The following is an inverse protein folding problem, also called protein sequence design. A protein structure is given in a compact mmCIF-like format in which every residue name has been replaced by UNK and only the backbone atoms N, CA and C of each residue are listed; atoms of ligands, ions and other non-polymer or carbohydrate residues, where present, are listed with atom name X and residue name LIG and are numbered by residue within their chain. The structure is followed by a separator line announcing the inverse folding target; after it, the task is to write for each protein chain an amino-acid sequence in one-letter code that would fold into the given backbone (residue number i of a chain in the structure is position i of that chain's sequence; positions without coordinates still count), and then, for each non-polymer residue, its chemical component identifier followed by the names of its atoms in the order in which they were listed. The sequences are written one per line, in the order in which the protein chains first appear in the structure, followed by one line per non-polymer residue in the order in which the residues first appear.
data_IF_051192037058
#
_entry.id   IF_051192037058
#
_cell.length_a   1.000
_cell.length_b   1.000
_cell.length_c   1.000
_cell.angle_alpha   90.00
_cell.angle_beta   90.00
_cell.angle_gamma   90.00
#
_symmetry.space_group_name_H-M   'P 1'
#
loop_
_entity.id
_entity.type
_entity.pdbx_description
1 polymer ?
#
# COMPACT_ATOMS: atom_id res chain seq x y z
N UNK A 1 61.41 27.16 -13.31
CA UNK A 1 60.16 27.19 -12.61
C UNK A 1 59.22 27.05 -13.31
N UNK A 2 58.28 25.69 -13.01
CA UNK A 2 56.92 25.64 -13.30
C UNK A 2 56.65 24.24 -13.54
N UNK A 3 56.64 23.20 -12.32
CA UNK A 3 55.89 22.09 -12.20
C UNK A 3 54.68 21.99 -12.79
N UNK A 4 54.30 21.15 -13.59
CA UNK A 4 52.88 20.86 -13.94
C UNK A 4 52.34 19.01 -13.03
N UNK A 5 52.17 19.76 -11.96
CA UNK A 5 51.34 18.76 -11.33
C UNK A 5 50.16 18.27 -12.38
N UNK A 6 50.07 16.72 -12.95
CA UNK A 6 49.38 15.93 -13.04
C UNK A 6 48.23 15.88 -12.06
N UNK A 7 47.11 16.32 -12.18
CA UNK A 7 46.03 16.70 -11.38
C UNK A 7 45.35 14.90 -12.11
N UNK A 8 45.49 14.12 -11.09
CA UNK A 8 44.68 13.53 -10.63
C UNK A 8 43.32 13.47 -10.89
N UNK A 9 42.57 13.62 -11.03
CA UNK A 9 41.26 13.70 -11.16
C UNK A 9 40.53 11.99 -10.78
N UNK A 10 40.24 11.99 -9.53
CA UNK A 10 39.86 10.83 -9.50
C UNK A 10 38.41 10.75 -9.28
N UNK A 11 37.98 9.98 -10.51
CA UNK A 11 35.94 10.04 -10.80
C UNK A 11 35.85 9.40 -9.55
N UNK A 12 35.39 9.94 -8.31
CA UNK A 12 34.18 9.62 -7.72
C UNK A 12 33.15 9.58 -8.03
N UNK A 13 33.10 8.34 -9.17
CA UNK A 13 31.53 8.37 -9.00
C UNK A 13 30.96 7.85 -7.80
N UNK A 14 29.26 8.76 -7.95
CA UNK A 14 28.82 8.20 -6.47
C UNK A 14 28.33 6.83 -6.92
N UNK A 15 28.21 6.22 -6.12
CA UNK A 15 28.07 4.72 -5.90
C UNK A 15 26.32 4.44 -5.61
N UNK A 16 25.59 5.22 -6.92
CA UNK A 16 23.96 4.99 -6.38
C UNK A 16 23.95 3.35 -6.22
N UNK A 17 23.90 2.98 -5.03
CA UNK A 17 23.54 1.53 -4.59
C UNK A 17 21.77 2.17 -4.66
N UNK A 18 21.47 0.68 -6.11
CA UNK A 18 20.25 0.60 -6.33
C UNK A 18 19.76 -0.48 -5.59
N UNK A 19 19.07 -0.09 -4.34
CA UNK A 19 18.32 -1.31 -3.57
C UNK A 19 17.78 -2.61 -4.57
N UNK A 20 18.01 -3.68 -4.38
CA UNK A 20 17.51 -4.32 -5.43
C UNK A 20 16.80 -4.85 -4.97
N UNK A 21 15.25 -4.56 -5.90
CA UNK A 21 13.96 -4.80 -5.87
C UNK A 21 13.94 -6.19 -6.18
N UNK A 22 13.47 -7.39 -4.71
CA UNK A 22 13.08 -8.59 -4.79
C UNK A 22 11.83 -8.80 -4.63
N UNK A 23 11.47 -10.18 -5.13
CA UNK A 23 9.84 -11.23 -5.03
C UNK A 23 10.26 -12.09 -3.63
N UNK A 24 9.91 -11.93 -2.69
CA UNK A 24 9.30 -13.42 -1.86
C UNK A 24 8.82 -14.21 -2.91
N UNK A 25 9.39 -15.28 -2.93
CA UNK A 25 9.12 -16.55 -3.97
C UNK A 25 8.65 -17.92 -2.74
N UNK A 26 9.16 -17.96 -1.44
CA UNK A 26 9.16 -18.69 -0.67
C UNK A 26 8.17 -18.09 0.54
N UNK A 27 7.39 -18.24 0.47
CA UNK A 27 6.26 -17.50 2.15
C UNK A 27 6.97 -18.42 3.21
N UNK A 28 7.65 -19.32 3.69
CA UNK A 28 8.15 -20.02 4.82
C UNK A 28 9.59 -19.17 4.98
N UNK A 29 10.05 -18.67 3.81
CA UNK A 29 11.01 -17.89 4.33
C UNK A 29 10.93 -16.85 5.21
N UNK A 30 9.72 -16.14 5.43
CA UNK A 30 9.11 -15.15 5.79
C UNK A 30 8.47 -15.73 7.38
N UNK A 31 8.21 -17.03 7.40
CA UNK A 31 7.95 -17.73 8.47
C UNK A 31 8.88 -17.55 9.57
N UNK A 32 10.23 -17.96 8.84
CA UNK A 32 11.50 -18.27 9.82
C UNK A 32 12.41 -17.08 9.61
N UNK A 33 11.58 -15.84 9.20
CA UNK A 33 12.74 -14.91 9.14
C UNK A 33 13.07 -14.32 10.53
N UNK A 34 14.56 -14.00 10.82
CA UNK A 34 15.34 -13.84 11.77
C UNK A 34 15.14 -12.18 12.18
N UNK A 35 15.16 -11.96 13.50
CA UNK A 35 15.25 -10.33 14.12
C UNK A 35 16.70 -10.00 13.38
N UNK A 36 17.02 -8.67 12.75
CA UNK A 36 18.18 -7.78 11.96
C UNK A 36 19.49 -8.42 13.89
N UNK A 37 18.98 -7.47 14.54
CA UNK A 37 19.49 -7.12 15.64
C UNK A 37 19.72 -8.36 16.30
N UNK A 38 19.11 -9.63 16.33
CA UNK A 38 19.88 -10.91 16.57
C UNK A 38 20.42 -11.80 15.94
N UNK A 39 20.67 -11.33 14.55
CA UNK A 39 21.26 -11.94 13.88
C UNK A 39 22.85 -11.89 13.68
N UNK A 40 24.06 -13.10 13.83
CA UNK A 40 25.23 -12.25 13.74
C UNK A 40 25.85 -12.30 12.47
N UNK A 41 26.66 -10.94 12.15
CA UNK A 41 26.91 -11.14 10.69
C UNK A 41 26.13 -9.64 10.05
N UNK A 42 24.68 -10.01 10.45
CA UNK A 42 23.94 -8.45 9.35
C UNK A 42 24.46 -7.38 9.61
N UNK A 43 24.39 -6.73 10.43
CA UNK A 43 25.51 -5.41 10.97
C UNK A 43 26.57 -5.06 9.93
N UNK A 44 27.52 -5.99 10.00
CA UNK A 44 29.18 -6.14 9.42
C UNK A 44 28.55 -6.35 7.85
N UNK A 45 27.81 -6.96 7.20
CA UNK A 45 27.39 -6.86 6.06
C UNK A 45 26.70 -5.56 5.59
N UNK A 46 25.84 -4.50 6.57
CA UNK A 46 24.87 -3.66 6.21
C UNK A 46 26.29 -2.73 6.08
N UNK A 47 27.25 -2.53 6.90
CA UNK A 47 28.46 -1.62 6.89
C UNK A 47 28.81 -1.91 5.43
N UNK A 48 28.97 -3.23 5.24
CA UNK A 48 30.09 -3.57 4.09
C UNK A 48 29.47 -3.33 2.66
N UNK A 49 27.80 -3.15 2.53
CA UNK A 49 27.04 -2.57 2.01
C UNK A 49 26.86 -0.96 2.03
N UNK A 50 27.34 -0.21 2.75
CA UNK A 50 28.01 1.05 2.55
C UNK A 50 27.00 1.59 3.64
N UNK A 51 25.81 1.42 4.44
CA UNK A 51 24.89 2.11 5.60
C UNK A 51 26.00 2.35 6.19
N UNK A 52 25.38 3.53 7.08
CA UNK A 52 25.61 4.27 7.90
C UNK A 52 25.64 3.84 9.44
N UNK A 53 25.85 4.44 10.49
CA UNK A 53 25.86 3.64 11.57
C UNK A 53 23.94 4.15 12.04
N UNK A 54 23.76 5.31 11.54
CA UNK A 54 22.50 5.78 11.53
C UNK A 54 21.95 5.48 11.11
N UNK A 55 21.61 4.49 9.67
CA UNK A 55 20.87 3.64 8.87
C UNK A 55 20.48 2.91 9.53
N UNK A 56 22.00 1.82 10.11
CA UNK A 56 22.11 0.80 10.31
C UNK A 56 21.29 0.97 11.62
N UNK A 57 21.40 2.17 12.65
CA UNK A 57 20.08 2.08 14.07
C UNK A 57 18.76 2.03 13.58
N UNK A 58 18.31 2.90 12.53
CA UNK A 58 17.25 2.19 11.97
C UNK A 58 16.66 0.99 11.44
N UNK A 59 17.90 0.48 11.30
CA UNK A 59 16.94 -1.31 10.57
C UNK A 59 17.23 -2.48 11.79
N UNK A 60 18.23 -1.63 13.08
CA UNK A 60 17.65 -2.60 14.07
C UNK A 60 16.84 -2.25 15.02
N UNK A 61 16.27 -0.88 15.13
CA UNK A 61 15.02 0.03 15.88
C UNK A 61 13.84 -1.27 15.35
N UNK A 62 13.76 -1.03 13.60
CA UNK A 62 12.46 -1.63 12.85
C UNK A 62 12.55 -3.18 12.46
N UNK A 63 13.80 -3.93 13.16
CA UNK A 63 13.98 -4.85 12.24
C UNK A 63 13.70 -5.90 13.40
N UNK A 64 12.56 -5.68 14.30
CA UNK A 64 12.30 -6.39 15.30
C UNK A 64 10.87 -7.53 14.83
N UNK A 65 10.87 -8.73 15.50
CA UNK A 65 9.23 -9.29 14.82
C UNK A 65 8.00 -8.79 15.43
N UNK A 66 8.26 -7.50 17.00
CA UNK A 66 6.96 -6.47 17.38
C UNK A 66 7.04 -5.74 16.03
N UNK A 67 7.86 -5.40 14.93
CA UNK A 67 7.30 -4.39 14.47
C UNK A 67 6.55 -4.98 13.07
N UNK A 68 6.90 -6.10 12.66
CA UNK A 68 5.74 -7.22 11.94
C UNK A 68 4.41 -6.69 11.81
N UNK A 69 3.52 -6.72 10.90
CA UNK A 69 1.99 -6.65 10.83
C UNK A 69 1.64 -7.81 11.49
N UNK A 70 0.49 -7.53 12.26
CA UNK A 70 -0.02 -8.97 13.24
C UNK A 70 -0.19 -10.09 12.09
N UNK A 71 -0.46 -9.80 10.70
CA UNK A 71 -0.65 -11.20 10.37
C UNK A 71 1.03 -11.92 9.89
N UNK A 72 1.83 -10.86 10.61
CA UNK A 72 3.36 -12.06 10.37
C UNK A 72 3.68 -11.76 11.23
N UNK A 73 2.87 -11.38 12.68
CA UNK A 73 3.68 -11.42 14.15
C UNK A 73 3.66 -12.45 14.50
N UNK A 74 2.70 -13.31 14.30
CA UNK A 74 2.28 -14.54 15.14
C UNK A 74 3.33 -15.80 14.58
N UNK A 75 2.80 -17.17 15.66
CA UNK A 75 3.27 -18.43 15.06
C UNK A 75 2.85 -18.55 13.73
N UNK A 76 3.50 -20.22 13.63
CA UNK A 76 3.08 -21.05 12.58
C UNK A 76 2.05 -21.07 12.16
N UNK A 77 1.06 -20.87 12.67
CA UNK A 77 -0.73 -20.98 12.40
C UNK A 77 -1.04 -19.37 11.66
N UNK A 78 -0.37 -18.35 11.75
CA UNK A 78 -0.64 -17.27 11.31
C UNK A 78 0.32 -16.74 10.17
N UNK A 79 1.20 -17.36 9.94
CA UNK A 79 2.23 -17.74 8.80
C UNK A 79 1.54 -18.42 7.71
N UNK A 80 1.08 -19.81 8.27
CA UNK A 80 0.30 -20.65 7.07
C UNK A 80 -1.30 -19.93 6.37
N UNK A 81 -1.81 -18.90 7.51
CA UNK A 81 -2.98 -18.63 6.84
C UNK A 81 -2.56 -17.24 5.88
N UNK A 82 -1.92 -16.78 5.99
CA UNK A 82 -1.57 -15.70 5.40
C UNK A 82 -0.35 -15.91 4.42
N UNK A 83 -0.26 -17.06 4.43
CA UNK A 83 0.97 -17.48 2.80
C UNK A 83 0.72 -16.66 1.49
N UNK A 84 -0.45 -16.66 0.99
CA UNK A 84 -0.90 -16.54 0.08
C UNK A 84 -0.59 -14.91 -0.46
N UNK A 85 -0.54 -14.52 1.00
CA UNK A 85 -0.69 -12.77 0.26
C UNK A 85 0.75 -12.37 1.03
N UNK A 86 1.60 -13.25 1.85
CA UNK A 86 3.48 -13.16 2.31
C UNK A 86 4.15 -12.55 0.05
N UNK A 87 3.54 -13.38 -0.27
CA UNK A 87 4.47 -13.21 -2.00
C UNK A 87 4.10 -12.19 -2.49
N UNK A 88 3.07 -10.87 -1.79
CA UNK A 88 2.50 -10.35 -2.95
C UNK A 88 3.33 -8.49 -2.11
N UNK A 89 3.91 -8.88 -0.82
CA UNK A 89 4.77 -7.29 -0.61
C UNK A 89 5.85 -6.92 -1.31
N UNK A 90 6.04 -5.61 -1.28
CA UNK A 90 7.14 -5.17 -2.20
C UNK A 90 8.08 -5.17 -1.65
N UNK A 91 9.32 -5.69 -1.68
CA UNK A 91 10.98 -5.97 -0.66
C UNK A 91 11.98 -5.59 -1.65
N UNK A 92 13.19 -5.02 -1.10
CA UNK A 92 13.65 -4.77 -1.44
C UNK A 92 15.22 -5.14 -0.54
N UNK A 93 16.51 -5.97 -1.18
CA UNK A 93 17.82 -6.17 -0.94
C UNK A 93 18.30 -5.25 -0.36
N UNK A 94 18.76 -5.17 1.31
CA UNK A 94 20.17 -4.29 1.59
C UNK A 94 21.43 -4.56 1.31
N UNK A 95 21.45 -5.94 1.59
CA UNK A 95 22.36 -7.04 1.51
C UNK A 95 22.64 -8.51 1.49
N UNK A 96 23.43 -8.99 1.35
CA UNK A 96 23.66 -10.19 1.33
C UNK A 96 24.90 -10.44 2.60
N UNK A 97 24.82 -11.93 2.85
CA UNK A 97 26.09 -12.70 4.31
C UNK A 97 25.94 -13.90 4.33
N UNK A 98 26.99 -14.60 4.60
CA UNK A 98 26.91 -15.91 5.17
C UNK A 98 26.87 -15.55 6.65
N UNK A 99 25.68 -16.75 6.91
CA UNK A 99 25.54 -17.13 8.57
C UNK A 99 25.55 -18.39 8.67
N UNK A 100 26.42 -19.41 10.02
CA UNK A 100 27.18 -20.78 9.33
C UNK A 100 27.12 -21.11 8.21
N UNK A 101 26.26 -22.07 7.78
CA UNK A 101 25.94 -22.81 6.43
C UNK A 101 25.27 -22.22 5.41
N UNK A 102 24.45 -21.32 5.59
CA UNK A 102 23.12 -20.57 4.81
C UNK A 102 23.72 -19.08 4.55
N UNK A 103 23.45 -18.71 3.24
CA UNK A 103 23.47 -17.37 3.14
C UNK A 103 21.94 -16.72 3.06
N UNK A 104 22.09 -15.63 3.82
CA UNK A 104 20.90 -15.07 3.98
C UNK A 104 21.06 -13.12 3.47
N UNK A 105 19.95 -12.99 3.30
CA UNK A 105 19.91 -11.20 3.10
C UNK A 105 18.98 -10.17 3.99
N UNK A 106 19.62 -9.41 4.15
CA UNK A 106 18.71 -8.54 4.69
C UNK A 106 17.66 -7.59 4.10
N UNK A 107 16.62 -7.84 3.90
CA UNK A 107 15.25 -7.19 3.31
C UNK A 107 14.46 -5.92 4.05
N UNK A 108 14.72 -4.87 3.57
CA UNK A 108 13.15 -4.02 3.85
C UNK A 108 11.80 -3.93 3.14
N UNK A 109 10.99 -3.94 4.26
CA UNK A 109 9.59 -4.06 3.14
C UNK A 109 8.91 -2.59 3.66
N UNK A 110 9.15 -1.39 2.13
CA UNK A 110 8.75 0.27 2.96
C UNK A 110 6.91 -0.35 3.34
N UNK A 111 6.68 0.65 3.81
CA UNK A 111 4.84 0.94 4.29
C UNK A 111 4.35 1.22 3.24
N UNK A 112 5.37 2.47 2.10
CA UNK A 112 4.57 2.85 1.38
C UNK A 112 4.41 2.22 0.08
N UNK A 113 5.52 1.10 -0.04
CA UNK A 113 5.35 0.32 -1.32
C UNK A 113 4.19 -0.67 -0.81
N UNK A 114 3.73 -1.30 0.06
CA UNK A 114 2.60 -2.07 0.84
C UNK A 114 1.63 -1.61 1.27
N UNK A 115 0.94 -0.59 0.40
CA UNK A 115 -0.41 0.24 0.89
C UNK A 115 -1.15 -0.51 0.74
N UNK A 116 -0.85 -1.69 -0.34
CA UNK A 116 -2.18 -2.27 -0.52
C UNK A 116 -2.36 -3.92 -0.39
N UNK A 117 -1.14 -3.68 0.80
CA UNK A 117 -1.63 -5.19 1.69
C UNK A 117 -3.12 -5.08 2.43
N UNK A 118 -3.70 -6.54 2.91
CA UNK A 118 -4.48 -6.85 4.27
C UNK A 118 -4.49 -5.66 5.10
N UNK A 119 -5.47 -5.53 6.06
CA UNK A 119 -5.25 -4.53 7.00
C UNK A 119 -4.27 -5.32 7.91
N UNK A 120 -4.36 -6.65 8.16
CA UNK A 120 -3.29 -7.48 9.52
C UNK A 120 -2.19 -7.26 9.05
N UNK A 121 -1.95 -7.66 7.27
CA UNK A 121 -0.51 -7.52 6.78
C UNK A 121 -0.15 -6.17 6.30
N UNK A 122 -0.60 -4.98 6.40
CA UNK A 122 -0.65 -3.76 6.29
C UNK A 122 0.92 -3.23 7.31
N UNK A 123 2.52 -2.54 6.91
CA UNK A 123 3.12 -2.03 7.77
C UNK A 123 2.73 -0.78 7.87
N UNK A 124 2.99 -0.29 9.06
CA UNK A 124 3.00 0.84 9.52
C UNK A 124 3.50 1.54 9.51
N UNK A 125 4.89 1.32 9.22
CA UNK A 125 5.99 1.78 9.33
C UNK A 125 6.76 0.41 8.13
N UNK A 126 7.97 1.39 7.86
CA UNK A 126 9.10 0.37 7.00
C UNK A 126 9.92 -0.85 8.10
N UNK A 127 9.73 -2.06 8.00
CA UNK A 127 10.23 -3.11 8.72
C UNK A 127 11.31 -3.68 7.79
N UNK A 128 11.70 -4.60 8.74
CA UNK A 128 13.26 -5.21 8.04
C UNK A 128 13.24 -6.44 8.54
N UNK A 129 14.11 -7.68 8.28
CA UNK A 129 14.04 -8.63 8.24
C UNK A 129 14.88 -9.74 7.99
N UNK A 130 16.12 -10.65 8.03
CA UNK A 130 16.36 -11.70 8.14
C UNK A 130 15.86 -12.99 7.04
N UNK A 131 16.09 -12.88 5.74
CA UNK A 131 15.80 -14.10 5.58
C UNK A 131 16.39 -15.32 4.87
N UNK A 132 16.18 -16.05 4.17
CA UNK A 132 17.47 -16.67 3.38
C UNK A 132 16.81 -16.54 2.06
N UNK A 133 18.23 -16.53 1.59
CA UNK A 133 18.23 -15.40 0.15
C UNK A 133 17.87 -16.02 -1.17
N UNK A 134 17.76 -17.59 -0.52
CA UNK A 134 17.33 -18.78 -1.63
C UNK A 134 15.76 -18.54 -1.70
N UNK A 135 15.30 -18.08 -0.70
CA UNK A 135 12.96 -17.72 -1.02
C UNK A 135 13.34 -16.26 -1.69
N UNK A 136 14.69 -15.61 -1.61
CA UNK A 136 14.11 -14.67 -3.17
C UNK A 136 14.03 -14.71 -4.05
N UNK A 137 13.72 -13.57 -5.25
CA UNK A 137 14.47 -13.76 -6.56
C UNK A 137 14.18 -12.43 -7.03
N UNK A 138 15.57 -11.79 -7.65
CA UNK A 138 15.21 -10.24 -8.20
C UNK A 138 13.86 -10.56 -8.99
N UNK A 139 13.30 -9.13 -8.77
CA UNK A 139 12.06 -8.81 -9.44
C UNK A 139 12.61 -8.38 -11.04
N UNK A 140 11.83 -9.05 -11.45
CA UNK A 140 11.75 -8.53 -13.29
C UNK A 140 11.84 -7.52 -13.45
N UNK A 141 12.65 -6.70 -14.08
CA UNK A 141 13.50 -5.24 -14.08
C UNK A 141 11.84 -4.63 -14.46
N UNK A 142 11.68 -3.22 -13.74
CA UNK A 142 10.17 -3.02 -13.54
C UNK A 142 9.53 -2.59 -14.92
N UNK A 143 8.45 -2.95 -15.41
CA UNK A 143 7.71 -1.91 -16.24
C UNK A 143 7.44 -0.92 -14.89
N UNK A 144 7.71 0.35 -16.12
CA UNK A 144 7.51 1.21 -14.94
C UNK A 144 5.91 1.29 -14.37
N UNK A 145 5.91 0.91 -12.80
CA UNK A 145 5.07 0.96 -12.22
C UNK A 145 3.89 2.35 -12.81
N UNK A 146 2.35 1.52 -12.81
CA UNK A 146 1.84 2.49 -13.09
C UNK A 146 1.52 3.06 -11.34
N UNK A 147 1.69 4.56 -11.42
CA UNK A 147 2.15 5.46 -10.30
C UNK A 147 0.68 4.68 -9.18
N UNK A 148 1.16 4.86 -7.95
CA UNK A 148 0.16 3.79 -7.05
C UNK A 148 -0.71 5.31 -6.64
N UNK A 149 -2.00 5.23 -7.00
CA UNK A 149 -2.89 6.07 -6.95
C UNK A 149 -3.06 6.52 -5.55
N UNK A 150 -3.36 7.78 -4.75
CA UNK A 150 -4.22 7.60 -3.53
C UNK A 150 -5.43 8.21 -3.58
N UNK A 151 -5.93 8.00 -4.88
CA UNK A 151 -7.26 8.36 -5.22
C UNK A 151 -7.33 9.16 -6.43
N UNK A 152 -8.47 9.35 -7.47
CA UNK A 152 -8.21 10.80 -7.94
C UNK A 152 -9.10 12.09 -6.65
N UNK A 153 -8.06 13.23 -7.37
CA UNK A 153 -8.36 14.13 -6.77
C UNK A 153 -10.16 15.19 -6.72
N UNK A 154 -10.20 15.10 -5.91
CA UNK A 154 -11.35 15.37 -5.17
C UNK A 154 -11.70 17.23 -4.84
N UNK A 155 -10.33 17.61 -4.77
CA UNK A 155 -10.82 18.99 -4.41
C UNK A 155 -11.24 20.35 -5.52
N UNK A 156 -11.17 20.21 -6.35
CA UNK A 156 -11.72 20.72 -8.03
C UNK A 156 -13.21 20.26 -8.39
N UNK A 157 -13.64 18.94 -7.72
CA UNK A 157 -15.21 17.95 -8.24
C UNK A 157 -15.87 18.26 -7.59
N UNK A 158 -17.48 19.10 -8.07
CA UNK A 158 -18.48 19.41 -7.47
C UNK A 158 -18.77 18.58 -5.78
N UNK A 159 -19.31 18.97 -5.18
CA UNK A 159 -19.68 18.72 -4.07
C UNK A 159 -21.31 17.89 -4.03
N UNK A 160 -21.25 17.19 -3.58
CA UNK A 160 -22.35 16.05 -3.75
C UNK A 160 -23.12 15.73 -2.03
N UNK A 161 -24.33 15.72 -2.07
CA UNK A 161 -24.96 15.67 -0.66
C UNK A 161 -26.11 14.03 -1.00
N UNK A 162 -25.68 13.29 -0.63
CA UNK A 162 -26.53 11.98 -0.16
C UNK A 162 -27.81 12.04 -0.01
N UNK A 163 -28.90 11.73 -0.80
CA UNK A 163 -30.19 12.33 -0.37
C UNK A 163 -30.85 10.71 0.05
N UNK A 164 -30.94 9.85 -0.79
CA UNK A 164 -31.44 8.53 -0.70
C UNK A 164 -30.43 7.75 -0.19
N UNK A 165 -29.89 7.28 0.76
CA UNK A 165 -28.96 6.69 0.91
C UNK A 165 -29.16 5.18 1.26
N UNK A 166 -29.76 4.39 1.11
CA UNK A 166 -30.55 3.55 0.49
C UNK A 166 -30.22 2.70 -0.59
N UNK A 167 -30.19 3.60 -1.84
CA UNK A 167 -30.24 3.72 -3.08
C UNK A 167 -28.57 3.38 -3.42
N UNK A 168 -27.85 2.49 -2.72
CA UNK A 168 -26.52 2.35 -2.71
C UNK A 168 -26.04 1.39 -3.19
N UNK A 169 -25.57 1.25 -4.22
CA UNK A 169 -25.02 -0.05 -5.03
C UNK A 169 -23.74 -0.87 -4.23
N UNK A 170 -23.51 -0.88 -3.35
CA UNK A 170 -22.98 -2.03 -2.11
C UNK A 170 -21.84 -2.90 -2.71
N UNK A 171 -22.63 -4.30 -3.52
CA UNK A 171 -21.77 -5.34 -4.47
C UNK A 171 -21.62 -4.71 -5.90
N UNK A 172 -21.81 -3.31 -6.18
CA UNK A 172 -21.73 -3.25 -7.38
C UNK A 172 -20.12 -3.66 -7.81
N UNK A 173 -20.48 -4.61 -8.96
CA UNK A 173 -18.45 -4.93 -9.87
C UNK A 173 -18.39 -3.47 -11.04
N UNK A 174 -18.06 -2.48 -10.34
CA UNK A 174 -17.55 -1.43 -11.16
C UNK A 174 -16.25 -2.40 -12.22
N UNK A 175 -15.61 -3.44 -12.16
CA UNK A 175 -14.62 -3.70 -12.41
C UNK A 175 -15.42 -4.61 -14.17
N UNK A 176 -16.39 -5.06 -13.66
CA UNK A 176 -17.24 -5.55 -15.44
C UNK A 176 -17.88 -4.75 -15.75
N UNK A 177 -17.70 -3.41 -15.92
CA UNK A 177 -18.40 -2.07 -16.02
C UNK A 177 -18.25 -1.10 -17.26
N UNK A 178 -18.07 -1.65 -18.13
CA UNK A 178 -16.82 -0.78 -19.21
C UNK A 178 -17.24 0.71 -19.43
N UNK A 179 -18.91 0.70 -19.20
CA UNK A 179 -19.56 2.05 -19.52
C UNK A 179 -19.02 3.02 -17.89
N UNK A 180 -19.24 2.71 -16.91
CA UNK A 180 -18.75 3.10 -15.75
C UNK A 180 -16.92 3.18 -15.24
N UNK A 181 -16.23 2.27 -16.46
CA UNK A 181 -14.84 2.72 -16.68
C UNK A 181 -14.04 3.64 -17.71
N UNK A 182 -15.22 3.68 -18.51
CA UNK A 182 -15.02 4.50 -19.90
C UNK A 182 -15.76 6.31 -18.74
N UNK A 183 -16.61 6.11 -18.10
CA UNK A 183 -17.23 7.46 -17.72
C UNK A 183 -15.79 7.77 -16.73
N UNK A 184 -15.22 7.15 -16.26
CA UNK A 184 -14.25 7.32 -14.92
C UNK A 184 -12.66 7.85 -15.98
N UNK A 185 -12.15 7.50 -16.68
CA UNK A 185 -11.32 7.68 -17.70
C UNK A 185 -11.96 9.22 -18.38
N UNK A 186 -12.91 9.54 -18.74
CA UNK A 186 -13.35 10.56 -19.50
C UNK A 186 -13.19 11.79 -18.61
N UNK A 187 -13.46 11.83 -17.02
CA UNK A 187 -13.22 13.03 -16.24
C UNK A 187 -11.53 12.98 -15.79
N UNK A 188 -10.93 12.09 -17.30
CA UNK A 188 -9.47 12.44 -16.29
C UNK A 188 -8.75 11.86 -15.71
N UNK A 189 -9.06 10.46 -15.17
CA UNK A 189 -8.86 10.07 -14.08
C UNK A 189 -7.40 9.13 -14.94
N UNK A 190 -6.48 8.73 -14.41
CA UNK A 190 -5.51 8.07 -14.74
C UNK A 190 -5.87 6.31 -14.47
N UNK A 191 -5.15 5.85 -15.47
CA UNK A 191 -5.28 4.03 -15.37
C UNK A 191 -5.56 3.90 -13.77
N UNK A 192 -4.13 4.12 -12.92
CA UNK A 192 -4.48 3.63 -11.70
C UNK A 192 -5.29 4.38 -10.60
N UNK A 193 -5.86 5.43 -11.02
CA UNK A 193 -6.61 6.22 -10.11
C UNK A 193 -8.53 5.54 -10.53
N UNK A 194 -8.68 4.88 -11.70
CA UNK A 194 -9.75 3.99 -11.82
C UNK A 194 -9.23 2.26 -11.60
N UNK A 195 -8.34 2.00 -11.27
CA UNK A 195 -7.53 0.53 -10.31
C UNK A 195 -7.87 0.87 -9.39
N UNK A 196 -7.46 2.08 -8.25
CA UNK A 196 -7.89 2.43 -6.92
C UNK A 196 -9.62 2.46 -6.90
N UNK A 197 -10.20 3.06 -7.49
CA UNK A 197 -11.56 2.97 -7.48
C UNK A 197 -12.28 2.12 -7.47
N UNK A 198 -11.95 1.02 -8.40
CA UNK A 198 -12.15 -0.18 -8.51
C UNK A 198 -12.47 -0.98 -7.63
N UNK A 199 -10.87 -0.91 -6.96
CA UNK A 199 -11.18 -1.68 -5.54
C UNK A 199 -11.39 -1.14 -4.66
N UNK A 200 -11.58 0.08 -4.06
CA UNK A 200 -11.99 0.90 -2.75
C UNK A 200 -14.11 1.14 -2.87
N UNK A 201 -14.58 0.50 -4.02
CA UNK A 201 -15.75 0.77 -4.79
C UNK A 201 -16.22 -0.47 -3.90
N UNK A 202 -15.84 -1.29 -3.23
CA UNK A 202 -16.44 -2.95 -2.92
C UNK A 202 -16.83 -2.78 -1.45
N UNK A 203 -17.72 -3.35 -0.71
CA UNK A 203 -18.20 -2.94 0.52
C UNK A 203 -16.78 -3.36 1.20
N UNK A 204 -16.56 -4.99 1.45
CA UNK A 204 -15.12 -5.61 1.70
C UNK A 204 -13.88 -4.82 1.86
N UNK A 205 -13.92 -3.50 1.28
CA UNK A 205 -12.85 -2.36 1.35
C UNK A 205 -13.44 -1.03 2.27
N UNK A 206 -14.44 -1.17 2.95
CA UNK A 206 -15.04 -0.26 3.63
C UNK A 206 -14.63 -0.54 5.08
N UNK A 207 -15.09 0.63 6.22
CA UNK A 207 -14.74 0.60 7.23
C UNK A 207 -16.07 -0.69 7.68
N UNK A 208 -15.08 -1.15 8.87
CA UNK A 208 -16.07 -2.29 9.61
C UNK A 208 -17.82 -2.15 9.78
N UNK A 209 -18.01 -0.89 10.42
CA UNK A 209 -19.23 -0.93 10.65
C UNK A 209 -20.02 -0.24 9.10
N UNK A 210 -19.61 -0.74 8.21
CA UNK A 210 -20.51 -0.50 6.67
C UNK A 210 -20.12 -1.51 5.66
N UNK A 211 -19.05 -2.53 5.71
CA UNK A 211 -18.19 -3.43 4.98
C UNK A 211 -19.44 -4.71 4.55
N UNK A 212 -20.75 -4.50 5.75
CA UNK A 212 -21.59 -5.87 5.28
C UNK A 212 -23.17 -5.32 5.51
N UNK A 213 -24.02 -5.98 5.17
CA UNK A 213 -25.44 -5.13 5.27
C UNK A 213 -26.09 -5.02 6.43
N UNK A 214 -25.56 -5.96 6.94
CA UNK A 214 -25.99 -6.35 8.53
C UNK A 214 -25.25 -5.16 9.63
N UNK A 215 -24.23 -4.93 9.05
CA UNK A 215 -23.69 -3.90 9.67
C UNK A 215 -23.79 -1.99 9.10
N UNK A 216 -24.09 -2.13 7.44
CA UNK A 216 -24.44 -1.04 7.54
C UNK A 216 -26.07 -0.59 7.41
N UNK A 217 -27.07 -1.42 7.69
CA UNK A 217 -28.11 -1.03 7.35
C UNK A 217 -28.44 -0.20 9.22
N UNK A 218 -28.21 -0.66 10.08
CA UNK A 218 -28.54 0.38 10.93
C UNK A 218 -27.97 2.12 10.92
N UNK A 219 -27.31 1.91 10.10
CA UNK A 219 -26.50 3.23 10.02
C UNK A 219 -26.41 3.82 8.46
N UNK A 220 -27.27 3.51 7.49
CA UNK A 220 -27.31 3.54 6.68
C UNK A 220 -28.28 4.80 6.59
N UNK A 221 -29.04 5.52 7.20
CA UNK A 221 -29.50 6.72 7.89
C UNK A 221 -28.00 8.02 7.84
N UNK A 222 -27.05 7.40 8.23
CA UNK A 222 -26.36 8.45 8.59
C UNK A 222 -25.10 8.38 7.65
N UNK A 223 -25.54 7.77 6.12
CA UNK A 223 -24.79 7.99 5.14
C UNK A 223 -24.86 9.72 4.83
N UNK A 224 -26.01 10.12 4.72
CA UNK A 224 -26.13 11.38 4.51
C UNK A 224 -25.23 12.57 5.14
N UNK A 225 -24.51 12.08 6.27
CA UNK A 225 -23.45 12.99 6.66
C UNK A 225 -22.39 12.85 6.10
N UNK A 226 -21.86 12.28 5.17
CA UNK A 226 -20.65 12.30 4.55
C UNK A 226 -20.43 12.97 3.52
N UNK A 227 -19.42 13.94 3.72
CA UNK A 227 -18.93 14.67 3.28
C UNK A 227 -18.35 14.16 1.46
N UNK A 228 -19.34 14.01 0.58
CA UNK A 228 -19.39 13.79 -1.02
C UNK A 228 -18.57 14.38 -1.67
N UNK A 229 -17.99 14.05 -2.34
CA UNK A 229 -17.52 14.64 -4.16
C UNK A 229 -17.78 13.95 -5.25
N UNK A 230 -18.15 14.72 -6.71
CA UNK A 230 -18.69 13.67 -8.00
C UNK A 230 -17.50 13.09 -8.79
N UNK A 231 -17.25 11.85 -8.72
CA UNK A 231 -16.70 10.60 -9.02
C UNK A 231 -16.81 10.82 -10.56
N UNK A 232 -17.83 10.22 -11.29
CA UNK A 232 -18.37 10.31 -12.30
C UNK A 232 -20.17 9.58 -12.46
N UNK A 233 -20.42 10.22 -13.45
CA UNK A 233 -21.50 9.83 -14.04
C UNK A 233 -21.76 9.04 -15.07
N UNK A 234 -22.46 7.76 -15.45
CA UNK A 234 -22.89 6.99 -16.54
C UNK A 234 -24.24 6.43 -16.14
N UNK A 235 -25.25 5.91 -17.04
CA UNK A 235 -26.48 5.78 -17.25
C UNK A 235 -27.50 6.51 -15.92
N UNK A 236 -27.82 5.51 -14.80
CA UNK A 236 -28.59 6.03 -13.77
C UNK A 236 -27.79 5.81 -12.62
N UNK A 237 -26.17 5.51 -13.04
CA UNK A 237 -25.22 5.66 -11.91
C UNK A 237 -23.92 6.89 -11.37
N UNK A 238 -23.79 6.93 -10.31
CA UNK A 238 -23.02 7.95 -9.82
C UNK A 238 -21.59 7.70 -9.16
N UNK A 239 -20.76 7.49 -9.20
CA UNK A 239 -19.50 7.68 -8.20
C UNK A 239 -19.39 8.78 -7.31
N UNK A 240 -19.47 8.34 -6.39
CA UNK A 240 -18.91 9.32 -5.59
C UNK A 240 -17.61 9.15 -4.65
N UNK A 241 -16.87 10.18 -4.21
CA UNK A 241 -15.61 9.92 -3.64
C UNK A 241 -15.83 10.73 -2.21
N UNK A 242 -15.32 9.89 -1.46
CA UNK A 242 -15.82 10.34 0.27
C UNK A 242 -14.24 10.59 0.65
N UNK A 243 -13.83 11.79 0.63
CA UNK A 243 -12.05 11.60 1.09
C UNK A 243 -12.10 11.81 2.62
N UNK A 244 -10.91 10.95 3.07
CA UNK A 244 -10.53 11.00 4.43
C UNK A 244 -10.86 12.24 5.12
N UNK A 245 -9.84 13.52 4.35
CA UNK A 245 -9.36 14.59 4.76
C UNK A 245 -11.08 15.27 5.27
N UNK A 246 -12.01 15.37 4.56
CA UNK A 246 -13.37 16.01 4.86
C UNK A 246 -13.75 14.80 5.95
N UNK A 247 -13.51 13.72 6.08
CA UNK A 247 -14.66 12.78 7.11
C UNK A 247 -13.78 12.27 8.14
N UNK A 248 -12.83 13.08 8.99
CA UNK A 248 -12.63 12.09 9.95
C UNK A 248 -13.07 12.32 11.13
N UNK A 249 -13.99 13.51 11.10
CA UNK A 249 -14.93 13.23 12.35
C UNK A 249 -16.44 12.26 12.40
N UNK A 250 -15.96 11.65 11.54
CA UNK A 250 -17.06 10.50 11.03
C UNK A 250 -17.07 9.40 12.48
N UNK A 251 -18.58 8.85 12.74
CA UNK A 251 -18.32 7.56 13.89
C UNK A 251 -17.42 6.93 13.54
N UNK A 252 -16.65 6.05 14.59
CA UNK A 252 -15.08 5.40 13.94
C UNK A 252 -16.15 3.90 13.18
N UNK A 253 -16.96 3.34 13.40
CA UNK A 253 -17.60 2.15 12.60
C UNK A 253 -17.73 2.95 11.47
N UNK A 254 -17.76 4.20 10.74
CA UNK A 254 -18.00 4.52 9.37
C UNK A 254 -16.92 5.88 9.00
N UNK A 255 -15.70 5.56 9.39
CA UNK A 255 -14.80 6.56 9.58
C UNK A 255 -14.04 5.78 8.45
N UNK A 256 -13.79 7.04 6.85
CA UNK A 256 -12.32 6.60 6.29
C UNK A 256 -11.22 6.38 6.82
N UNK A 257 -10.45 5.62 6.99
CA UNK A 257 -9.03 5.71 6.72
C UNK A 257 -8.39 5.70 5.52
N UNK A 258 -8.57 5.70 4.17
CA UNK A 258 -8.31 6.33 2.89
C UNK A 258 -10.00 6.06 2.40
N UNK A 259 -9.81 7.38 1.15
CA UNK A 259 -11.02 7.50 0.35
C UNK A 259 -11.61 6.40 0.01
N UNK A 260 -12.96 6.35 0.68
CA UNK A 260 -13.64 5.67 -0.33
C UNK A 260 -14.44 6.02 -1.75
N UNK A 261 -15.04 5.23 -2.32
CA UNK A 261 -15.51 5.49 -3.16
C UNK A 261 -17.17 5.24 -3.07
N UNK A 262 -18.28 5.59 -3.50
CA UNK A 262 -19.47 4.66 -3.49
C UNK A 262 -20.35 5.00 -4.93
N UNK A 263 -21.07 3.93 -5.53
CA UNK A 263 -21.79 3.85 -6.76
C UNK A 263 -23.02 4.00 -6.09
N UNK A 264 -23.70 5.38 -6.47
CA UNK A 264 -25.54 5.40 -5.88
C UNK A 264 -25.74 5.43 -7.68
N UNK A 265 -27.24 5.42 -6.88
CA UNK A 265 -28.53 5.39 -8.02
C UNK A 265 -28.33 7.32 -8.66
N UNK A 266 -28.31 7.65 -9.54
CA UNK A 266 -28.00 9.17 -9.79
C UNK A 266 -28.74 10.26 -9.16
N UNK A 267 -30.17 9.53 -9.00
CA UNK A 267 -31.25 9.98 -8.63
C UNK A 267 -31.28 10.17 -6.94
N UNK A 268 -30.65 9.29 -6.38
CA UNK A 268 -30.54 9.43 -4.80
C UNK A 268 -29.31 10.37 -4.21
N UNK A 269 -28.67 11.55 -5.22
CA UNK A 269 -27.76 12.49 -5.21
C UNK A 269 -28.37 13.65 -5.38
N UNK A 270 -27.70 14.70 -4.67
CA UNK A 270 -28.29 16.05 -5.18
C UNK A 270 -26.31 16.76 -5.41
N UNK A 271 -26.46 17.33 -6.52
CA UNK A 271 -25.06 17.91 -6.82
C UNK A 271 -25.06 19.45 -5.85
N UNK A 272 -24.65 19.99 -5.39
CA UNK A 272 -24.21 21.59 -4.70
C UNK A 272 -23.92 22.37 -5.18
N UNK A 273 -22.91 22.55 -6.42
CA UNK A 273 -22.01 23.56 -7.32
C UNK A 273 -20.81 22.94 -7.24
N UNK A 274 -19.83 23.84 -8.28
CA UNK A 274 -18.97 23.85 -7.94
C UNK A 274 -18.20 25.12 -7.50
#
# INVERSE_FOLDING_TARGET
MRTASLLAFLLLLPRLFAQEEVRITDPKAMEHARDVRKTKGAEEALLAAGLNELEIGVIREYGDREDRPQGIRGGDSTYAANAPYIINYTAFKLCTFQADTQQLAVVMLPAASNIHMPEDMRPLADFYVVVPDRGLKPADRPKPRPEVSRGPRWKTRAQVKIIKPDELYAAYNLAADSAGLSALARTGMSRAEVDAVVFRSTERNWPEGIDSFEDRYPRIGKFTKYRAYLGARWGDKVLLIIPVEKNRRMPTAMRPYVDLYFVYNASSVKILGR
#
